data_IF_681443259068
#
_entry.id   IF_681443259068
#
_cell.length_a   1.000
_cell.length_b   1.000
_cell.length_c   1.000
_cell.angle_alpha   90.00
_cell.angle_beta   90.00
_cell.angle_gamma   90.00
#
_symmetry.space_group_name_H-M   'P 1'
#
loop_
_entity.id
_entity.type
_entity.pdbx_description
1 polymer ?
#
# COMPACT_ATOMS: atom_id res chain seq x y z
N UNK A 1 -14.49 18.81 -1.57
CA UNK A 1 -14.60 19.44 0.43
C UNK A 1 -14.61 18.22 1.00
N UNK A 2 -14.05 17.98 2.09
CA UNK A 2 -14.40 17.00 2.98
C UNK A 2 -15.43 17.95 4.24
N UNK A 3 -16.05 16.30 4.94
CA UNK A 3 -17.19 16.27 5.51
C UNK A 3 -17.52 15.59 6.08
N UNK A 4 -16.99 15.91 7.52
CA UNK A 4 -17.74 14.29 8.46
C UNK A 4 -18.64 14.55 9.74
N UNK A 5 -19.40 13.86 9.66
CA UNK A 5 -20.89 13.35 10.92
C UNK A 5 -19.99 12.97 12.39
N UNK A 6 -19.05 12.55 12.27
CA UNK A 6 -18.54 11.47 13.49
C UNK A 6 -19.84 10.79 14.38
N UNK A 7 -19.89 10.42 15.36
CA UNK A 7 -20.73 9.76 15.93
C UNK A 7 -21.93 10.36 16.24
N UNK A 8 -23.14 9.80 15.60
CA UNK A 8 -24.59 10.45 15.37
C UNK A 8 -25.81 9.63 14.97
N UNK A 9 -26.64 10.60 14.96
CA UNK A 9 -27.36 10.07 13.45
C UNK A 9 -27.29 11.86 12.83
N UNK A 10 -26.48 11.76 11.80
CA UNK A 10 -26.14 13.18 10.85
C UNK A 10 -26.98 13.50 9.45
N UNK A 11 -26.76 14.50 9.11
CA UNK A 11 -27.20 15.19 7.76
C UNK A 11 -26.58 15.95 7.13
N UNK A 12 -25.74 15.36 6.18
CA UNK A 12 -24.61 16.09 5.39
C UNK A 12 -24.31 16.08 4.36
N UNK A 13 -23.94 17.23 3.45
CA UNK A 13 -23.90 17.51 2.03
C UNK A 13 -23.05 18.42 1.85
N UNK A 14 -22.67 17.58 0.48
CA UNK A 14 -21.08 17.83 -0.35
C UNK A 14 -21.43 19.69 -1.18
N UNK A 15 -22.25 19.86 -1.81
CA UNK A 15 -21.99 20.71 -2.54
C UNK A 15 -22.16 20.77 -3.95
N UNK A 16 -21.32 21.52 -4.76
CA UNK A 16 -21.64 21.90 -6.26
C UNK A 16 -19.93 21.10 -6.48
N UNK A 17 -19.36 20.83 -6.01
CA UNK A 17 -17.79 20.34 -6.62
C UNK A 17 -18.16 18.75 -6.12
N UNK A 18 -16.44 18.21 -6.15
CA UNK A 18 -15.79 16.96 -6.05
C UNK A 18 -16.11 17.24 -4.57
N UNK A 19 -16.73 16.45 -3.65
CA UNK A 19 -16.60 16.06 -2.02
C UNK A 19 -15.77 14.90 -1.65
N UNK A 20 -15.55 14.86 -0.34
CA UNK A 20 -15.61 13.85 0.43
C UNK A 20 -16.72 13.28 1.76
N UNK A 21 -17.13 12.89 1.86
CA UNK A 21 -18.67 13.01 2.92
C UNK A 21 -18.01 11.66 3.34
N UNK A 22 -18.00 11.31 4.96
CA UNK A 22 -18.12 10.81 5.77
C UNK A 22 -18.91 10.69 7.27
N UNK A 23 -19.96 9.71 7.00
CA UNK A 23 -21.29 9.74 7.67
C UNK A 23 -20.60 9.62 9.19
N UNK A 24 -20.08 8.57 9.26
CA UNK A 24 -19.09 8.37 10.53
C UNK A 24 -20.46 7.19 11.69
N UNK A 25 -20.39 7.18 12.88
CA UNK A 25 -21.43 6.05 13.35
C UNK A 25 -23.03 6.65 13.95
N UNK A 26 -23.70 5.59 13.49
CA UNK A 26 -25.18 6.06 13.54
C UNK A 26 -25.75 6.22 12.07
N UNK A 27 -27.46 6.46 12.24
CA UNK A 27 -28.28 6.07 10.59
C UNK A 27 -27.57 7.72 10.16
N UNK A 28 -27.53 7.96 9.36
CA UNK A 28 -27.35 8.95 8.67
C UNK A 28 -27.85 9.18 7.48
N UNK A 29 -27.97 10.16 7.11
CA UNK A 29 -28.50 10.56 5.38
C UNK A 29 -27.61 11.47 4.59
N UNK A 30 -27.04 11.10 3.91
CA UNK A 30 -25.54 11.74 3.07
C UNK A 30 -26.43 12.25 1.91
N UNK A 31 -25.89 13.49 1.62
CA UNK A 31 -25.73 13.62 0.17
C UNK A 31 -25.02 14.36 -0.64
N UNK A 32 -24.39 13.92 -2.24
CA UNK A 32 -23.65 14.52 -2.67
C UNK A 32 -23.87 15.84 -3.13
N UNK A 33 -24.83 15.95 -3.78
CA UNK A 33 -25.46 16.69 -4.45
C UNK A 33 -24.33 16.96 -6.17
N UNK A 34 -24.18 18.01 -6.47
CA UNK A 34 -23.56 18.18 -7.87
C UNK A 34 -21.50 17.85 -7.90
N UNK A 35 -21.11 16.87 -8.81
CA UNK A 35 -20.03 16.50 -7.90
C UNK A 35 -19.36 15.16 -8.30
N UNK A 36 -18.25 14.89 -8.41
CA UNK A 36 -17.80 13.07 -8.69
C UNK A 36 -17.11 13.27 -7.18
N UNK A 37 -18.50 12.61 -6.20
CA UNK A 37 -18.11 12.34 -4.70
C UNK A 37 -17.71 11.10 -4.28
N UNK A 38 -17.10 11.15 -3.15
CA UNK A 38 -16.42 10.03 -2.73
C UNK A 38 -17.41 9.78 -1.19
N UNK A 39 -18.60 8.60 -1.10
CA UNK A 39 -19.27 8.97 0.25
C UNK A 39 -19.23 7.90 0.90
N UNK A 40 -19.04 7.78 2.09
CA UNK A 40 -18.51 6.70 3.46
C UNK A 40 -19.59 6.69 4.09
N UNK A 41 -20.74 6.13 4.70
CA UNK A 41 -21.59 6.49 4.99
C UNK A 41 -21.39 5.79 6.40
N UNK A 42 -20.65 4.81 6.53
CA UNK A 42 -19.98 4.56 7.80
C UNK A 42 -20.57 3.04 8.40
N UNK A 43 -21.14 2.92 9.90
CA UNK A 43 -21.95 2.32 10.66
C UNK A 43 -23.08 2.89 10.70
N UNK A 44 -24.37 1.60 10.15
CA UNK A 44 -25.63 2.10 11.20
C UNK A 44 -26.61 1.59 10.02
N UNK A 45 -27.57 2.67 9.80
CA UNK A 45 -28.74 2.25 9.00
C UNK A 45 -28.94 3.31 8.21
N UNK A 46 -27.78 3.60 6.62
CA UNK A 46 -27.79 4.88 6.12
C UNK A 46 -28.34 5.27 5.24
N UNK A 47 -28.49 6.29 4.47
CA UNK A 47 -29.46 6.56 3.58
C UNK A 47 -28.46 7.75 3.03
N UNK A 48 -28.11 7.07 1.27
CA UNK A 48 -27.11 7.78 0.21
C UNK A 48 -27.32 8.42 -0.71
N UNK A 49 -27.41 9.49 -0.81
CA UNK A 49 -27.66 9.74 -2.72
C UNK A 49 -25.95 10.40 -2.85
N UNK A 50 -25.94 9.73 -4.02
CA UNK A 50 -24.83 10.33 -5.33
C UNK A 50 -25.00 11.63 -5.36
N UNK A 51 -26.12 11.88 -6.64
CA UNK A 51 -26.16 13.29 -7.03
C UNK A 51 -26.13 13.12 -8.08
N UNK A 52 -25.95 14.28 -9.02
CA UNK A 52 -25.25 14.56 -10.31
C UNK A 52 -23.20 14.14 -10.42
N UNK A 53 -23.03 13.48 -11.29
CA UNK A 53 -21.59 12.52 -11.36
C UNK A 53 -21.37 11.58 -11.13
N UNK A 54 -20.04 11.26 -11.30
CA UNK A 54 -19.67 9.57 -10.91
C UNK A 54 -19.44 9.73 -9.73
N UNK A 55 -19.86 9.08 -9.43
CA UNK A 55 -20.14 8.46 -7.88
C UNK A 55 -19.70 7.56 -6.79
N UNK A 56 -18.47 7.26 -5.90
CA UNK A 56 -18.17 6.17 -5.26
C UNK A 56 -18.66 6.48 -3.78
N UNK A 57 -19.88 5.48 -3.94
CA UNK A 57 -20.89 5.26 -2.58
C UNK A 57 -20.46 3.71 -1.63
N UNK A 58 -20.29 3.67 -0.42
CA UNK A 58 -19.88 3.36 0.41
C UNK A 58 -20.89 2.65 1.50
N UNK A 59 -21.80 2.20 1.84
CA UNK A 59 -22.60 1.84 2.59
C UNK A 59 -22.03 1.44 4.17
N UNK A 60 -20.84 0.63 3.85
CA UNK A 60 -20.22 -0.31 5.04
C UNK A 60 -20.87 -1.62 6.01
N UNK A 61 -21.24 -0.78 7.50
CA UNK A 61 -21.43 -1.66 8.22
C UNK A 61 -23.23 -1.63 8.39
N UNK A 62 -23.90 -2.38 7.94
CA UNK A 62 -25.37 -1.74 8.08
C UNK A 62 -26.67 -2.41 7.07
N UNK A 63 -27.91 -1.49 7.10
CA UNK A 63 -28.50 -2.61 6.18
C UNK A 63 -29.11 -0.85 5.08
N UNK A 64 -28.20 -0.58 4.42
CA UNK A 64 -28.39 0.76 4.06
C UNK A 64 -29.20 0.82 2.57
N UNK A 65 -29.18 1.92 2.10
CA UNK A 65 -30.35 2.52 0.75
C UNK A 65 -29.19 3.42 -0.02
N UNK A 66 -28.98 3.22 -0.83
CA UNK A 66 -28.10 3.97 -1.55
C UNK A 66 -28.22 4.16 -2.95
N UNK A 67 -28.53 5.31 -3.34
CA UNK A 67 -29.01 5.68 -4.60
C UNK A 67 -27.68 6.33 -5.35
N UNK A 68 -27.16 6.26 -6.17
CA UNK A 68 -26.33 6.60 -6.99
C UNK A 68 -26.45 8.17 -7.86
N UNK A 69 -27.66 8.00 -8.23
CA UNK A 69 -28.74 9.06 -9.46
C UNK A 69 -28.22 9.07 -10.31
N UNK A 70 -27.81 10.20 -11.13
CA UNK A 70 -26.87 10.91 -12.74
C UNK A 70 -25.61 10.65 -12.67
N UNK A 71 -25.30 9.48 -13.58
CA UNK A 71 -23.50 8.99 -13.77
C UNK A 71 -23.02 7.56 -13.93
N UNK A 72 -21.96 7.91 -13.51
CA UNK A 72 -21.62 6.64 -13.97
C UNK A 72 -20.76 6.01 -12.57
N UNK A 73 -21.72 5.46 -11.78
CA UNK A 73 -21.65 5.14 -10.21
C UNK A 73 -20.46 3.99 -10.06
N UNK A 74 -20.09 4.08 -8.80
CA UNK A 74 -19.89 2.58 -7.90
C UNK A 74 -20.32 2.75 -7.21
N UNK A 75 -21.13 1.92 -6.67
CA UNK A 75 -21.89 1.80 -5.19
C UNK A 75 -21.39 0.00 -4.23
N UNK A 76 -20.82 0.27 -3.18
CA UNK A 76 -20.58 -0.66 -2.50
C UNK A 76 -21.65 -0.98 -1.28
N UNK A 77 -22.63 -2.24 -1.19
CA UNK A 77 -23.37 -1.93 -0.11
C UNK A 77 -23.14 -2.57 0.99
N UNK A 78 -21.37 -2.76 1.51
CA UNK A 78 -20.99 -3.61 2.36
C UNK A 78 -21.05 -4.92 2.37
N UNK A 79 -20.33 -5.79 3.55
CA UNK A 79 -20.50 -6.38 3.61
C UNK A 79 -22.01 -7.47 4.09
N UNK A 80 -22.21 -7.24 4.44
CA UNK A 80 -23.82 -7.52 5.03
C UNK A 80 -24.54 -7.59 4.01
N UNK A 81 -26.14 -8.29 3.96
CA UNK A 81 -26.77 -8.89 3.56
C UNK A 81 -28.36 -7.90 2.76
N UNK A 82 -28.70 -7.50 3.38
CA UNK A 82 -30.20 -6.18 3.53
C UNK A 82 -29.50 -5.15 2.79
N UNK A 83 -28.92 -4.48 1.76
CA UNK A 83 -29.12 -3.44 1.39
C UNK A 83 -29.57 -2.80 0.12
N UNK A 84 -30.36 -1.65 -0.33
CA UNK A 84 -30.74 -1.68 -1.17
C UNK A 84 -30.33 -0.56 -2.07
N UNK A 85 -29.62 -0.81 -3.33
CA UNK A 85 -28.66 -0.55 -3.92
C UNK A 85 -29.21 -0.03 -4.97
N UNK A 86 -28.77 1.02 -5.55
CA UNK A 86 -29.32 1.94 -6.98
C UNK A 86 -28.86 2.40 -7.79
N UNK A 87 -27.66 2.02 -8.71
CA UNK A 87 -26.95 2.65 -9.23
C UNK A 87 -27.73 4.46 -10.08
N UNK A 88 -29.23 4.20 -10.27
CA UNK A 88 -29.73 5.43 -11.18
C UNK A 88 -29.26 5.11 -12.45
N UNK A 89 -29.62 6.23 -13.54
CA UNK A 89 -29.18 6.09 -14.84
C UNK A 89 -27.62 6.08 -14.97
N UNK A 90 -26.70 6.17 -16.24
CA UNK A 90 -25.75 5.61 -16.33
C UNK A 90 -25.41 4.30 -16.45
N UNK A 91 -23.84 4.16 -16.37
CA UNK A 91 -23.16 2.96 -16.83
C UNK A 91 -22.66 2.43 -15.36
N UNK A 92 -23.33 1.72 -14.39
CA UNK A 92 -22.81 1.97 -13.11
C UNK A 92 -22.67 0.51 -12.46
N UNK A 93 -21.59 0.52 -11.61
CA UNK A 93 -21.33 -1.01 -10.62
C UNK A 93 -21.52 -0.80 -9.61
N UNK A 94 -22.65 -1.98 -9.18
CA UNK A 94 -23.39 -2.26 -8.24
C UNK A 94 -22.68 -3.47 -7.25
N UNK A 95 -22.12 -3.32 -6.23
CA UNK A 95 -20.99 -4.29 -5.36
C UNK A 95 -21.42 -4.76 -3.85
N UNK A 96 -22.15 -5.98 -3.86
CA UNK A 96 -22.92 -6.21 -2.44
C UNK A 96 -21.53 -7.04 -2.06
N UNK A 97 -20.42 -6.12 -1.41
CA UNK A 97 -19.35 -6.87 -0.50
C UNK A 97 -18.60 -5.63 -0.04
N UNK A 98 -17.78 -5.51 1.26
CA UNK A 98 -17.36 -4.74 1.76
C UNK A 98 -16.37 -3.78 0.90
N UNK A 99 -16.35 -2.78 1.49
CA UNK A 99 -15.70 -0.99 0.14
C UNK A 99 -14.29 -1.17 0.25
N UNK A 100 -13.54 -0.72 1.52
CA UNK A 100 -12.31 -1.47 1.60
C UNK A 100 -11.39 -2.24 1.84
N UNK A 101 -10.83 -3.16 0.95
CA UNK A 101 -10.24 -4.52 1.11
C UNK A 101 -9.21 -4.68 1.11
N UNK A 102 -7.96 -3.39 0.62
CA UNK A 102 -6.60 -3.38 0.67
C UNK A 102 -6.05 -2.10 1.06
N UNK A 103 -6.06 -1.32 1.92
CA UNK A 103 -5.29 -0.41 1.70
C UNK A 103 -3.63 -0.17 0.80
N UNK A 104 -3.65 1.04 0.32
CA UNK A 104 -2.31 0.86 -0.10
C UNK A 104 -2.29 2.92 0.43
N UNK A 105 -0.64 3.25 0.21
CA UNK A 105 -0.09 4.61 0.46
C UNK A 105 0.17 4.93 -0.43
N UNK A 106 0.78 6.07 -0.66
CA UNK A 106 1.64 6.61 -1.72
C UNK A 106 1.15 8.43 -1.67
N UNK A 107 2.76 9.31 -2.28
CA UNK A 107 2.20 10.79 -2.36
C UNK A 107 0.94 11.23 -3.87
N UNK A 108 0.19 10.69 -3.73
CA UNK A 108 -0.20 10.48 -5.19
C UNK A 108 -0.55 11.99 -5.87
N UNK A 109 -0.42 12.94 -4.90
CA UNK A 109 -0.33 14.95 -5.32
C UNK A 109 0.91 15.21 -5.25
N UNK A 110 1.97 14.68 -5.17
CA UNK A 110 3.19 15.40 -5.25
C UNK A 110 3.40 16.21 -4.07
N UNK A 111 3.06 16.10 -2.95
CA UNK A 111 3.07 17.03 -1.46
C UNK A 111 4.09 16.51 -1.22
N UNK A 112 4.70 15.82 -0.80
CA UNK A 112 5.46 14.78 0.22
C UNK A 112 5.14 14.04 1.13
N UNK A 113 3.52 14.38 1.07
CA UNK A 113 2.47 13.65 2.42
C UNK A 113 1.99 11.71 1.68
N UNK A 114 2.20 11.05 2.67
CA UNK A 114 1.63 10.04 2.00
C UNK A 114 0.01 9.64 2.15
N UNK A 115 -0.96 9.46 1.17
CA UNK A 115 -2.31 9.52 1.79
C UNK A 115 -2.92 8.18 1.80
N UNK A 116 -3.78 7.65 2.24
CA UNK A 116 -4.34 6.34 2.19
C UNK A 116 -5.02 6.33 0.74
N UNK A 117 -4.68 5.39 0.28
CA UNK A 117 -5.89 4.74 -0.91
C UNK A 117 -5.96 3.36 -0.71
N UNK A 118 -7.34 2.75 -1.23
CA UNK A 118 -7.96 1.48 -1.49
C UNK A 118 -7.93 1.24 -2.55
N UNK A 119 -7.28 -0.16 -2.57
CA UNK A 119 -7.26 -0.98 -3.86
C UNK A 119 -8.82 -2.40 -3.33
N UNK A 120 -9.76 -2.20 -4.12
CA UNK A 120 -10.98 -3.56 -4.36
C UNK A 120 -10.56 -4.43 -5.50
N UNK A 121 -9.54 -5.53 -4.90
CA UNK A 121 -8.96 -6.58 -5.88
C UNK A 121 -10.06 -7.34 -6.60
N UNK A 122 -11.34 -7.35 -6.09
CA UNK A 122 -12.31 -8.37 -7.02
C UNK A 122 -12.61 -7.39 -8.00
N UNK A 123 -12.95 -6.18 -8.38
CA UNK A 123 -13.15 -5.54 -9.27
C UNK A 123 -12.16 -4.96 -10.09
N UNK A 124 -10.98 -4.23 -9.27
CA UNK A 124 -9.80 -4.17 -10.04
C UNK A 124 -9.46 -2.72 -9.63
N UNK A 125 -10.05 -1.89 -9.18
CA UNK A 125 -10.62 -0.73 -8.28
C UNK A 125 -9.68 0.11 -7.83
N UNK A 126 -9.26 1.42 -7.83
CA UNK A 126 -8.54 1.61 -7.09
C UNK A 126 -9.35 2.79 -6.94
N UNK A 127 -9.16 3.97 -5.09
CA UNK A 127 -10.21 4.57 -4.63
C UNK A 127 -8.86 5.55 -4.37
N UNK A 128 -8.44 6.77 -4.66
CA UNK A 128 -7.34 7.75 -4.04
C UNK A 128 -8.06 8.37 -3.47
N UNK A 129 -8.04 9.28 -2.56
CA UNK A 129 -8.22 9.84 -1.85
C UNK A 129 -8.16 11.33 -2.25
N UNK A 130 -7.76 11.80 -3.16
CA UNK A 130 -7.19 13.24 -4.21
C UNK A 130 -8.45 13.76 -5.06
N UNK A 131 -8.51 15.05 -4.82
CA UNK A 131 -9.85 15.18 -5.49
C UNK A 131 -9.88 15.64 -6.72
N UNK A 132 -8.77 15.18 -7.74
CA UNK A 132 -8.58 15.35 -9.06
C UNK A 132 -8.78 14.01 -9.93
N UNK A 133 -8.43 12.69 -9.22
CA UNK A 133 -9.52 11.49 -9.66
C UNK A 133 -9.34 10.64 -8.36
N UNK A 134 -10.46 10.57 -7.87
CA UNK A 134 -10.97 10.15 -6.57
C UNK A 134 -11.06 9.09 -6.56
N UNK A 135 -11.48 7.52 -8.09
CA UNK A 135 -11.21 6.20 -8.06
C UNK A 135 -10.96 6.30 -9.46
N UNK A 136 -10.67 5.28 -9.84
CA UNK A 136 -10.52 4.52 -11.54
C UNK A 136 -10.78 3.43 -10.96
N UNK A 137 -10.54 2.64 -12.49
CA UNK A 137 -10.50 0.69 -12.85
C UNK A 137 -9.18 0.91 -13.63
N UNK A 138 -8.21 -0.09 -12.50
CA UNK A 138 -7.02 -0.07 -13.19
C UNK A 138 -6.56 -1.46 -12.72
N UNK A 139 -5.87 -2.21 -14.25
CA UNK A 139 -6.01 -3.87 -14.32
C UNK A 139 -7.44 -4.67 -14.39
N UNK A 140 -7.07 -6.15 -13.97
CA UNK A 140 -7.92 -7.07 -14.28
C UNK A 140 -8.54 -7.19 -12.61
N UNK A 141 -9.76 -7.67 -12.53
CA UNK A 141 -10.14 -8.55 -11.06
C UNK A 141 -9.42 -9.65 -10.54
N UNK A 142 -8.54 -9.61 -9.40
CA UNK A 142 -7.64 -10.34 -8.44
C UNK A 142 -6.41 -9.75 -9.32
N UNK A 143 -5.78 -9.13 -9.53
CA UNK A 143 -4.93 -8.26 -9.87
C UNK A 143 -4.11 -8.07 -8.27
N UNK A 144 -3.33 -7.68 -7.99
CA UNK A 144 -2.68 -7.54 -6.51
C UNK A 144 -1.95 -6.06 -6.67
N UNK A 145 -1.81 -4.90 -6.18
CA UNK A 145 -1.76 -3.36 -6.35
C UNK A 145 -0.18 -3.33 -5.85
N UNK A 146 0.38 -2.71 -6.87
CA UNK A 146 1.50 -1.97 -6.67
C UNK A 146 1.86 -0.29 -6.29
N UNK A 147 2.84 0.16 -5.58
CA UNK A 147 2.99 1.43 -5.46
C UNK A 147 4.21 2.00 -5.35
N UNK A 148 4.67 3.10 -6.37
CA UNK A 148 6.04 3.55 -6.53
C UNK A 148 5.42 4.64 -8.01
N UNK A 149 7.19 5.31 -7.62
CA UNK A 149 7.10 6.85 -9.17
C UNK A 149 7.46 5.76 -10.16
N UNK A 150 6.81 5.26 -10.66
CA UNK A 150 6.94 5.04 -12.17
C UNK A 150 7.44 5.69 -13.07
N UNK A 151 7.27 6.98 -12.86
CA UNK A 151 7.94 8.01 -14.11
C UNK A 151 8.38 9.05 -13.91
N UNK A 152 8.99 8.71 -12.35
CA UNK A 152 9.84 9.94 -12.43
C UNK A 152 9.94 11.26 -12.14
N UNK A 153 8.55 11.52 -11.12
CA UNK A 153 8.33 13.22 -11.46
C UNK A 153 8.00 13.06 -9.75
N UNK A 154 8.29 12.41 -8.82
CA UNK A 154 8.33 12.66 -7.79
C UNK A 154 7.06 12.23 -7.21
N UNK A 155 6.00 11.47 -7.69
CA UNK A 155 4.66 11.07 -6.89
C UNK A 155 4.54 9.27 -6.99
N UNK A 156 3.91 9.34 -6.27
CA UNK A 156 3.47 7.51 -6.14
C UNK A 156 2.91 7.47 -7.44
N UNK A 157 2.61 6.51 -8.26
CA UNK A 157 2.23 5.80 -9.27
C UNK A 157 1.39 4.85 -8.71
N UNK A 158 0.36 4.31 -9.59
CA UNK A 158 -0.31 2.89 -9.13
C UNK A 158 -0.09 2.13 -10.47
N UNK A 159 0.33 0.61 -9.64
CA UNK A 159 0.97 -0.33 -10.83
C UNK A 159 -0.10 -1.76 -10.14
N UNK A 160 -0.15 -2.93 -10.96
CA UNK A 160 -1.18 -4.27 -10.86
C UNK A 160 0.39 -4.98 -11.15
N UNK A 161 0.18 -5.83 -10.38
CA UNK A 161 0.22 -7.25 -10.78
C UNK A 161 -0.49 -8.58 -10.62
N UNK A 162 -0.20 -9.55 -11.86
CA UNK A 162 -1.03 -10.35 -11.90
C UNK A 162 -0.47 -11.73 -12.23
N UNK A 163 0.12 -12.61 -11.51
CA UNK A 163 0.81 -13.93 -11.50
C UNK A 163 0.27 -14.70 -12.73
N UNK A 164 0.97 -15.14 -13.55
CA UNK A 164 0.91 -15.91 -14.49
C UNK A 164 -0.08 -17.29 -14.02
N UNK A 165 -0.77 -17.69 -15.16
CA UNK A 165 -1.49 -19.08 -14.97
C UNK A 165 -0.36 -20.68 -14.67
N UNK A 166 0.92 -20.63 -15.54
CA UNK A 166 1.45 -21.49 -15.80
C UNK A 166 2.86 -21.27 -15.50
N UNK A 167 3.60 -22.22 -14.55
CA UNK A 167 4.68 -21.98 -14.13
C UNK A 167 6.01 -21.64 -15.17
N UNK A 168 5.96 -21.85 -16.46
CA UNK A 168 6.89 -21.09 -17.70
C UNK A 168 6.64 -20.00 -18.22
N UNK A 169 5.42 -19.35 -17.69
CA UNK A 169 4.74 -18.13 -18.38
C UNK A 169 5.58 -16.78 -16.99
N UNK A 170 5.74 -16.21 -17.31
CA UNK A 170 6.39 -14.92 -16.40
C UNK A 170 5.63 -14.25 -16.34
N UNK A 171 4.92 -13.11 -14.61
CA UNK A 171 4.18 -12.76 -14.15
C UNK A 171 3.88 -11.49 -15.57
N UNK A 172 2.47 -10.67 -15.28
CA UNK A 172 2.77 -9.75 -15.95
C UNK A 172 2.41 -8.37 -15.09
N UNK A 173 3.05 -6.80 -15.27
CA UNK A 173 2.87 -6.00 -14.52
C UNK A 173 2.29 -4.86 -15.36
N UNK A 174 1.07 -4.13 -15.05
CA UNK A 174 0.85 -3.24 -16.10
C UNK A 174 1.34 -1.57 -14.65
N UNK A 175 1.54 -0.74 -14.85
CA UNK A 175 1.63 -0.02 -14.52
C UNK A 175 1.21 1.33 -15.15
N UNK A 176 0.51 2.42 -14.09
CA UNK A 176 -0.02 3.48 -14.96
C UNK A 176 1.12 4.63 -14.45
N UNK A 177 1.49 4.68 -15.67
CA UNK A 177 2.68 6.52 -16.13
C UNK A 177 1.66 7.14 -16.31
N UNK A 178 0.60 7.55 -15.57
CA UNK A 178 0.08 8.54 -16.58
C UNK A 178 0.04 10.38 -16.21
N UNK A 179 1.44 10.44 -17.26
CA UNK A 179 0.97 11.83 -17.82
C UNK A 179 -0.34 12.85 -17.83
N UNK A 180 -0.70 13.82 -17.08
CA UNK A 180 -1.69 14.53 -17.64
C UNK A 180 -2.28 14.69 -19.27
N UNK A 181 -3.14 13.85 -19.89
CA UNK A 181 -3.18 13.82 -21.08
C UNK A 181 -3.11 12.52 -22.00
N UNK A 182 -2.32 11.58 -21.74
CA UNK A 182 -2.21 10.52 -22.48
C UNK A 182 -3.07 8.64 -21.84
N UNK A 183 -2.95 7.87 -22.65
CA UNK A 183 -3.11 6.51 -22.25
C UNK A 183 -2.27 5.76 -22.13
N UNK A 184 -1.07 6.62 -20.85
CA UNK A 184 0.46 6.36 -20.46
C UNK A 184 0.27 4.67 -19.38
N UNK A 185 0.21 3.87 -20.13
CA UNK A 185 -0.40 2.53 -19.65
C UNK A 185 1.56 1.34 -20.09
N UNK A 186 2.27 1.34 -19.38
CA UNK A 186 3.05 0.41 -19.55
C UNK A 186 3.09 -1.48 -19.57
N UNK A 187 3.16 -2.09 -20.03
CA UNK A 187 2.88 -3.33 -19.40
C UNK A 187 3.98 -4.20 -19.65
N UNK A 188 4.29 -5.01 -19.13
CA UNK A 188 5.81 -5.49 -19.30
C UNK A 188 4.92 -6.98 -18.23
N UNK A 189 6.25 -8.29 -18.73
CA UNK A 189 6.55 -9.79 -18.41
C UNK A 189 7.59 -9.28 -17.25
N UNK A 190 7.81 -10.15 -16.25
CA UNK A 190 9.14 -10.24 -15.53
C UNK A 190 8.58 -11.26 -14.16
N UNK A 191 9.90 -11.96 -13.79
CA UNK A 191 9.64 -13.25 -12.82
C UNK A 191 8.72 -14.00 -13.10
N UNK A 192 8.48 -15.03 -12.29
CA UNK A 192 7.78 -16.30 -12.55
C UNK A 192 6.89 -16.39 -10.92
N UNK A 193 5.61 -17.18 -11.67
CA UNK A 193 4.70 -17.49 -10.78
C UNK A 193 5.21 -18.23 -8.96
N UNK A 194 4.63 -17.47 -7.99
CA UNK A 194 4.94 -17.73 -7.02
C UNK A 194 6.27 -16.90 -6.43
N UNK A 195 7.06 -16.16 -7.13
CA UNK A 195 7.87 -14.82 -6.83
C UNK A 195 6.98 -13.66 -6.10
N UNK A 196 7.71 -13.25 -5.07
CA UNK A 196 7.09 -12.29 -4.92
C UNK A 196 7.21 -10.75 -5.42
N UNK A 197 6.62 -9.94 -5.84
CA UNK A 197 7.04 -8.34 -6.08
C UNK A 197 7.95 -7.52 -5.09
N UNK A 198 8.99 -6.95 -5.95
CA UNK A 198 9.26 -5.92 -5.21
C UNK A 198 9.39 -4.48 -5.91
N UNK A 199 9.36 -3.18 -5.07
CA UNK A 199 9.78 -2.18 -6.00
C UNK A 199 10.74 -1.43 -5.13
N UNK A 200 11.35 -0.80 -6.17
CA UNK A 200 12.25 0.24 -5.76
C UNK A 200 13.43 0.92 -6.90
N UNK A 201 13.61 2.05 -6.52
CA UNK A 201 15.04 2.63 -7.50
C UNK A 201 16.23 1.59 -7.74
N UNK A 202 16.34 0.41 -8.72
CA UNK A 202 17.83 -0.07 -8.35
C UNK A 202 18.78 0.25 -9.22
N UNK A 203 18.47 1.71 -10.21
CA UNK A 203 19.17 1.90 -11.33
C UNK A 203 19.94 3.45 -10.79
N UNK A 204 19.54 4.16 -10.32
CA UNK A 204 19.77 5.39 -9.50
C UNK A 204 19.11 6.67 -10.62
N UNK A 205 18.00 5.85 -11.64
CA UNK A 205 17.35 7.05 -12.66
C UNK A 205 15.87 7.76 -11.88
N UNK A 206 15.46 7.25 -10.33
CA UNK A 206 14.84 8.00 -9.57
C UNK A 206 13.48 7.63 -10.39
N UNK A 207 13.21 6.45 -10.70
CA UNK A 207 12.02 5.53 -10.98
C UNK A 207 12.60 4.25 -10.10
N UNK A 208 11.00 3.99 -9.62
CA UNK A 208 10.85 2.71 -9.15
C UNK A 208 10.76 2.13 -10.47
N UNK A 209 11.73 0.93 -10.25
CA UNK A 209 11.54 -0.37 -10.98
C UNK A 209 11.35 -2.12 -10.33
N UNK A 210 10.52 -2.68 -11.01
CA UNK A 210 10.24 -4.29 -10.43
C UNK A 210 11.65 -5.11 -10.22
N UNK A 211 11.53 -5.49 -8.92
CA UNK A 211 12.18 -6.71 -8.63
C UNK A 211 11.67 -7.92 -8.56
N UNK A 212 11.71 -8.91 -8.39
CA UNK A 212 11.30 -10.42 -7.80
C UNK A 212 12.24 -10.68 -6.42
N UNK A 213 11.59 -11.41 -5.57
CA UNK A 213 12.19 -12.18 -4.37
C UNK A 213 11.99 -13.63 -4.99
N UNK A 214 12.74 -14.99 -5.36
CA UNK A 214 12.27 -15.93 -5.39
C UNK A 214 12.71 -17.06 -4.01
N UNK A 215 12.02 -17.16 -3.26
CA UNK A 215 12.07 -17.89 -2.10
C UNK A 215 12.52 -19.25 -1.98
N UNK A 216 12.20 -19.99 -3.35
CA UNK A 216 12.23 -21.61 -3.40
C UNK A 216 12.87 -21.69 -4.75
N UNK A 217 14.40 -20.54 -5.03
CA UNK A 217 14.33 -20.98 -6.01
C UNK A 217 16.19 -22.24 -5.78
N UNK A 218 16.15 -22.88 -6.89
CA UNK A 218 17.33 -24.39 -6.84
C UNK A 218 18.76 -23.18 -6.19
N UNK A 219 18.90 -23.95 -5.33
CA UNK A 219 20.15 -23.39 -4.03
C UNK A 219 19.95 -22.55 -3.34
N UNK A 220 18.73 -21.88 -2.96
CA UNK A 220 18.54 -21.40 -2.01
C UNK A 220 17.98 -19.80 -2.30
N UNK A 221 16.99 -18.93 -1.68
CA UNK A 221 16.26 -17.45 -2.23
C UNK A 221 17.33 -16.66 -3.02
N UNK A 222 16.37 -16.35 -3.80
CA UNK A 222 17.31 -14.68 -5.02
C UNK A 222 16.39 -14.16 -5.09
N UNK A 223 17.11 -12.81 -5.44
CA UNK A 223 16.89 -11.72 -5.85
C UNK A 223 16.73 -11.33 -7.29
N UNK A 224 15.39 -11.07 -8.05
CA UNK A 224 16.26 -10.64 -9.36
C UNK A 224 15.74 -9.42 -9.93
N UNK A 225 16.38 -7.97 -10.24
CA UNK A 225 16.15 -6.64 -10.37
C UNK A 225 15.73 -6.69 -11.76
N UNK A 226 15.03 -5.77 -12.36
CA UNK A 226 14.41 -5.24 -13.47
C UNK A 226 15.25 -4.13 -13.79
N UNK A 227 16.62 -3.87 -13.85
CA UNK A 227 17.64 -2.81 -14.06
C UNK A 227 17.88 -2.37 -15.77
N UNK A 228 17.04 -2.86 -16.06
CA UNK A 228 17.01 -2.35 -17.42
C UNK A 228 15.80 -1.98 -17.95
N UNK A 229 15.93 -1.01 -19.42
CA UNK A 229 14.95 -0.37 -20.03
C UNK A 229 13.44 -1.25 -20.01
N UNK A 230 12.72 -0.48 -19.43
CA UNK A 230 11.43 -1.39 -18.94
C UNK A 230 10.99 -1.99 -20.27
N UNK A 231 9.81 -2.94 -20.19
CA UNK A 231 9.80 -4.13 -21.32
C UNK A 231 9.94 -4.67 -21.79
N UNK A 232 11.61 -5.30 -21.77
CA UNK A 232 12.31 -5.72 -21.66
C UNK A 232 11.76 -7.72 -21.67
N UNK A 233 10.92 -7.84 -22.96
CA UNK A 233 10.24 -9.24 -22.87
C UNK A 233 10.78 -10.73 -22.77
N UNK A 234 12.02 -10.88 -22.06
CA UNK A 234 13.38 -11.73 -22.21
C UNK A 234 14.31 -11.57 -21.14
N UNK A 235 14.90 -12.81 -20.56
CA UNK A 235 15.94 -12.27 -19.59
C UNK A 235 16.86 -11.87 -20.35
N UNK A 236 16.80 -10.53 -19.76
CA UNK A 236 18.51 -9.47 -20.35
C UNK A 236 20.03 -10.33 -19.77
N UNK A 237 20.76 -10.20 -20.80
CA UNK A 237 21.55 -11.38 -20.69
C UNK A 237 22.49 -10.28 -19.55
N UNK A 238 22.19 -10.75 -19.13
CA UNK A 238 22.55 -9.88 -17.30
C UNK A 238 21.66 -10.15 -16.11
N UNK A 239 20.31 -9.85 -16.43
CA UNK A 239 19.84 -10.87 -15.45
C UNK A 239 20.55 -11.71 -14.13
N UNK A 240 21.04 -11.29 -13.30
CA UNK A 240 21.69 -12.09 -12.39
C UNK A 240 21.45 -11.93 -11.01
N UNK A 241 20.55 -13.51 -10.95
CA UNK A 241 19.78 -13.64 -9.88
C UNK A 241 20.94 -13.60 -8.64
N UNK A 242 20.83 -12.82 -7.60
CA UNK A 242 21.34 -12.33 -6.41
C UNK A 242 20.72 -13.33 -5.65
N UNK A 243 21.68 -14.31 -5.00
CA UNK A 243 21.47 -15.22 -4.17
C UNK A 243 21.77 -14.61 -2.75
N UNK A 244 20.91 -14.31 -1.99
CA UNK A 244 20.92 -13.82 -0.39
C UNK A 244 19.66 -14.35 0.46
N UNK A 245 20.28 -14.57 1.53
CA UNK A 245 19.22 -15.12 2.70
C UNK A 245 19.26 -16.95 2.59
N UNK A 246 18.33 -17.19 3.49
CA UNK A 246 17.51 -18.25 3.59
C UNK A 246 16.16 -18.53 3.69
N UNK A 247 15.74 -20.06 3.31
CA UNK A 247 14.36 -20.65 3.13
C UNK A 247 13.67 -20.04 4.01
N UNK A 248 12.58 -19.17 4.55
CA UNK A 248 11.53 -18.49 5.14
C UNK A 248 12.40 -17.07 5.56
N UNK A 249 13.50 -16.85 5.33
CA UNK A 249 13.62 -15.59 5.02
C UNK A 249 12.39 -14.67 4.81
N UNK A 250 12.17 -12.91 5.15
CA UNK A 250 11.07 -12.48 4.47
C UNK A 250 12.23 -11.44 3.51
N UNK A 251 11.98 -10.94 2.69
CA UNK A 251 12.47 -9.75 1.92
C UNK A 251 11.90 -8.61 2.05
N UNK A 252 13.37 -7.26 2.18
CA UNK A 252 12.90 -6.03 2.59
C UNK A 252 13.86 -5.10 1.56
N UNK A 253 13.21 -4.10 1.20
CA UNK A 253 14.01 -2.84 0.08
C UNK A 253 14.18 -1.81 0.92
N UNK A 254 15.28 -0.70 0.63
CA UNK A 254 15.67 0.65 1.17
C UNK A 254 16.87 0.60 0.64
N UNK A 255 17.15 2.19 0.83
CA UNK A 255 18.26 2.86 0.81
C UNK A 255 19.22 3.06 1.96
N UNK A 256 19.91 1.75 2.44
CA UNK A 256 20.66 1.77 2.98
C UNK A 256 21.84 2.63 3.47
N UNK A 257 23.05 2.80 2.24
CA UNK A 257 23.56 4.04 2.01
C UNK A 257 23.59 5.06 2.63
N UNK A 258 21.99 5.33 1.69
CA UNK A 258 21.80 6.77 1.32
C UNK A 258 22.64 7.44 0.01
N UNK A 259 22.50 6.91 -0.86
CA UNK A 259 23.05 7.21 -2.17
C UNK A 259 21.88 7.42 -3.41
N UNK A 260 20.85 6.87 -2.91
CA UNK A 260 19.50 7.38 -3.83
C UNK A 260 19.38 6.08 -4.27
N UNK A 261 19.74 4.89 -4.16
CA UNK A 261 19.27 4.03 -4.89
C UNK A 261 18.98 2.77 -4.19
N UNK A 262 17.55 1.66 -4.30
CA UNK A 262 17.27 0.90 -3.51
C UNK A 262 18.41 -0.13 -3.42
N UNK A 263 18.56 -0.62 -1.87
CA UNK A 263 19.17 -2.23 -1.86
C UNK A 263 18.34 -3.13 -1.22
N UNK A 264 18.92 -4.50 -1.16
CA UNK A 264 17.72 -5.35 -0.29
C UNK A 264 18.41 -6.02 0.18
N UNK A 265 17.36 -6.58 1.53
CA UNK A 265 17.75 -6.92 2.80
C UNK A 265 17.11 -8.10 3.07
N UNK A 266 17.51 -8.84 3.86
CA UNK A 266 16.14 -9.62 4.79
C UNK A 266 15.89 -9.90 6.06
N UNK A 267 14.79 -10.17 6.58
CA UNK A 267 14.58 -10.42 7.51
C UNK A 267 14.23 -11.39 8.11
N UNK A 268 14.79 -12.42 9.16
CA UNK A 268 15.03 -13.53 9.60
C UNK A 268 13.61 -13.34 10.69
N UNK A 269 12.69 -14.13 10.29
CA UNK A 269 11.27 -14.02 11.53
C UNK A 269 11.45 -14.90 12.65
N UNK A 270 12.48 -16.23 12.72
CA UNK A 270 12.60 -16.68 13.43
C UNK A 270 13.36 -16.46 14.50
N UNK A 271 14.60 -15.39 14.39
CA UNK A 271 15.37 -15.03 15.14
C UNK A 271 15.33 -13.62 15.36
N UNK A 272 14.61 -12.78 15.09
CA UNK A 272 14.09 -11.23 14.52
C UNK A 272 15.76 -10.18 14.17
N UNK A 273 16.16 -10.66 13.26
CA UNK A 273 17.80 -10.40 12.60
C UNK A 273 17.19 -9.58 11.24
N UNK A 274 17.90 -8.61 11.01
CA UNK A 274 17.95 -8.06 9.74
C UNK A 274 19.42 -8.29 8.88
N UNK A 275 19.54 -8.56 7.71
CA UNK A 275 20.78 -8.77 7.28
C UNK A 275 20.53 -8.28 5.86
N UNK A 276 21.44 -6.60 5.67
CA UNK A 276 21.42 -5.93 4.55
C UNK A 276 22.54 -6.06 3.64
N UNK A 277 22.62 -5.67 2.09
CA UNK A 277 22.97 -6.28 1.48
C UNK A 277 23.28 -4.63 0.93
N UNK A 278 24.56 -4.18 1.49
CA UNK A 278 25.09 -2.59 1.51
C UNK A 278 25.60 -2.46 0.07
N UNK A 279 24.85 -2.44 -1.20
CA UNK A 279 25.74 -2.11 -2.37
C UNK A 279 26.32 -3.37 -2.67
N UNK A 280 26.72 -4.16 -2.49
CA UNK A 280 27.37 -5.18 -2.85
C UNK A 280 26.78 -6.23 -3.96
N UNK A 281 25.57 -6.23 -4.07
CA UNK A 281 24.49 -6.83 -5.24
C UNK A 281 25.27 -8.36 -5.06
N UNK A 282 25.26 -9.22 -4.15
CA UNK A 282 25.47 -10.29 -3.76
C UNK A 282 26.92 -10.60 -3.34
N UNK A 283 27.05 -11.62 -2.68
CA UNK A 283 28.10 -12.78 -2.41
C UNK A 283 27.56 -13.86 -2.52
N UNK A 284 27.96 -14.81 -3.34
CA UNK A 284 27.75 -16.29 -3.18
C UNK A 284 28.03 -17.16 -1.70
N UNK A 285 26.85 -17.30 -0.91
CA UNK A 285 27.31 -18.31 0.11
C UNK A 285 27.91 -17.63 1.08
N UNK A 286 26.89 -18.54 2.41
CA UNK A 286 27.05 -17.24 3.90
C UNK A 286 28.90 -17.70 4.28
N UNK A 287 29.15 -16.73 4.38
CA UNK A 287 30.82 -15.94 5.55
C UNK A 287 30.95 -14.85 5.33
N UNK A 288 30.73 -13.62 6.18
CA UNK A 288 32.00 -13.13 6.32
C UNK A 288 31.85 -11.52 5.97
N UNK A 289 30.63 -11.45 4.73
CA UNK A 289 30.15 -9.76 4.82
C UNK A 289 28.41 -9.83 5.11
N UNK A 290 27.90 -10.77 5.44
CA UNK A 290 26.84 -10.14 5.95
C UNK A 290 26.56 -9.28 7.32
N UNK A 291 26.26 -7.87 7.45
CA UNK A 291 26.00 -7.00 8.87
C UNK A 291 24.75 -7.85 9.45
N UNK A 292 24.88 -8.74 9.88
CA UNK A 292 23.46 -9.06 10.87
C UNK A 292 23.27 -8.39 11.78
N UNK A 293 22.07 -7.68 11.81
CA UNK A 293 21.71 -6.46 13.18
C UNK A 293 20.69 -7.39 13.52
N UNK A 294 20.77 -7.62 14.91
CA UNK A 294 19.62 -7.55 16.06
C UNK A 294 18.76 -6.80 16.53
N UNK A 295 17.85 -6.56 16.12
CA UNK A 295 16.76 -5.90 16.64
C UNK A 295 15.60 -6.55 17.42
N UNK A 296 15.03 -6.92 16.34
CA UNK A 296 13.61 -7.40 16.69
C UNK A 296 13.96 -8.71 17.69
N UNK A 297 12.81 -9.35 17.85
CA UNK A 297 12.36 -10.88 18.64
C UNK A 297 11.86 -11.68 17.23
N UNK A 298 11.61 -13.05 17.67
CA UNK A 298 11.26 -14.14 17.05
C UNK A 298 9.81 -13.44 16.78
N UNK A 299 9.58 -13.96 15.43
CA UNK A 299 7.33 -13.21 15.37
C UNK A 299 7.40 -12.07 15.27
N UNK A 300 8.35 -11.02 15.21
CA UNK A 300 8.39 -9.76 15.00
C UNK A 300 7.81 -9.58 13.26
N UNK A 301 7.06 -8.30 12.89
CA UNK A 301 7.38 -8.37 11.50
C UNK A 301 8.20 -7.25 11.25
N UNK A 302 9.32 -7.28 10.36
CA UNK A 302 10.16 -5.88 9.83
C UNK A 302 9.16 -4.83 9.64
N UNK A 303 9.86 -4.10 9.40
CA UNK A 303 9.68 -2.71 8.75
C UNK A 303 10.63 -1.98 8.90
N UNK A 304 10.77 -1.09 7.92
CA UNK A 304 11.42 -0.26 6.54
C UNK A 304 10.97 1.57 6.56
N UNK A 305 12.12 2.36 6.62
CA UNK A 305 11.70 3.73 6.27
C UNK A 305 12.08 4.29 6.84
N UNK A 306 12.70 5.58 6.29
CA UNK A 306 13.51 6.93 6.98
C UNK A 306 12.59 7.96 8.36
N UNK A 307 13.53 7.01 9.45
CA UNK A 307 12.65 7.24 10.50
C UNK A 307 13.28 9.05 11.55
N UNK A 308 14.24 8.80 10.86
CA UNK A 308 15.17 10.21 11.02
C UNK A 308 15.26 11.43 10.20
N UNK A 309 15.03 11.22 9.02
CA UNK A 309 15.02 12.20 7.86
C UNK A 309 16.53 11.97 7.49
N UNK A 310 16.95 11.68 7.64
CA UNK A 310 18.63 11.71 6.44
C UNK A 310 18.80 11.46 5.70
N UNK A 311 17.52 10.77 4.84
CA UNK A 311 17.73 10.35 3.59
C UNK A 311 18.39 8.79 3.43
N UNK A 312 18.00 8.06 4.67
CA UNK A 312 18.42 6.88 4.85
C UNK A 312 17.08 5.80 5.29
N UNK A 313 17.05 4.70 4.09
CA UNK A 313 16.30 3.87 5.05
C UNK A 313 17.05 3.00 6.56
N UNK A 314 16.15 3.07 7.28
CA UNK A 314 16.16 2.80 8.82
C UNK A 314 15.07 1.42 8.60
N UNK A 315 15.96 0.75 10.26
CA UNK A 315 14.89 -0.61 10.18
C UNK A 315 14.05 -0.20 11.49
N UNK A 316 13.24 -0.91 11.81
CA UNK A 316 12.10 -1.39 12.76
C UNK A 316 11.32 -2.72 12.68
N UNK A 317 10.54 -2.96 14.02
CA UNK A 317 9.73 -3.78 14.14
C UNK A 317 8.51 -3.51 14.46
N UNK A 318 7.71 -4.13 13.95
CA UNK A 318 6.03 -4.26 14.52
C UNK A 318 6.18 -5.61 15.46
N UNK A 319 5.60 -5.25 16.90
CA UNK A 319 5.18 -6.86 17.28
C UNK A 319 3.86 -6.81 18.02
N UNK A 320 3.78 -8.03 18.08
CA UNK A 320 2.02 -8.37 18.66
C UNK A 320 2.08 -8.79 20.14
N UNK A 321 2.08 -8.19 21.60
CA UNK A 321 2.07 -8.53 22.58
C UNK A 321 1.10 -9.32 23.57
N UNK A 322 1.69 -10.65 24.08
CA UNK A 322 0.35 -11.17 24.44
C UNK A 322 -0.88 -10.36 25.47
N UNK A 323 -0.42 -9.40 25.75
CA UNK A 323 -1.46 -8.54 26.23
C UNK A 323 -2.50 -7.80 25.37
N UNK A 324 -2.73 -8.06 24.36
CA UNK A 324 -3.72 -7.60 23.37
C UNK A 324 -3.72 -6.52 22.36
N UNK A 325 -2.39 -6.17 22.49
CA UNK A 325 -1.83 -4.39 21.68
C UNK A 325 -0.45 -4.80 21.08
N UNK A 326 -0.26 -3.82 20.06
CA UNK A 326 0.82 -3.88 19.54
C UNK A 326 1.50 -2.65 19.66
N UNK A 327 3.25 -3.07 19.85
CA UNK A 327 4.02 -1.98 19.42
C UNK A 327 5.37 -1.70 18.32
N UNK A 328 5.25 -0.60 18.12
CA UNK A 328 6.59 -0.21 17.04
C UNK A 328 7.65 0.03 18.15
N UNK A 329 8.45 -0.41 17.19
CA UNK A 329 10.29 -0.53 17.66
C UNK A 329 10.61 0.05 16.40
N UNK A 330 11.65 1.10 16.24
CA UNK A 330 12.17 1.90 15.52
C UNK A 330 13.78 2.12 15.86
N UNK A 331 14.79 1.72 14.88
CA UNK A 331 16.39 2.11 15.12
C UNK A 331 16.48 3.32 14.74
N UNK A 332 16.58 4.33 15.22
CA UNK A 332 17.15 5.79 15.06
C UNK A 332 18.79 6.41 14.98
N UNK A 333 19.45 5.04 15.00
CA UNK A 333 20.71 5.49 15.76
C UNK A 333 21.10 4.69 14.81
N UNK A 334 22.85 4.79 14.72
CA UNK A 334 23.33 3.78 14.21
C UNK A 334 23.75 2.76 13.86
N UNK A 335 22.81 1.96 13.39
CA UNK A 335 22.89 0.80 12.57
C UNK A 335 22.88 -0.43 14.22
N UNK A 336 21.90 -1.05 14.85
CA UNK A 336 22.22 -2.00 15.34
C UNK A 336 21.82 -1.90 16.88
N UNK A 337 21.42 -2.66 17.39
CA UNK A 337 20.80 -3.37 19.20
C UNK A 337 22.27 -3.01 19.80
N UNK A 338 22.66 -1.99 20.42
CA UNK A 338 23.53 -2.21 21.18
C UNK A 338 23.42 -2.43 22.54
N UNK A 339 21.99 -3.11 22.63
CA UNK A 339 21.57 -3.43 24.34
C UNK A 339 21.40 -2.90 25.10
N UNK A 340 21.67 -1.25 24.98
CA UNK A 340 21.18 -0.61 25.69
C UNK A 340 21.58 1.25 24.76
N UNK A 341 21.05 1.68 24.21
CA UNK A 341 21.40 3.40 23.95
C UNK A 341 19.94 3.70 23.76
N UNK A 342 19.89 5.37 23.61
CA UNK A 342 18.92 6.06 23.92
C UNK A 342 18.47 6.09 22.72
N UNK A 343 18.43 5.28 21.86
CA UNK A 343 18.18 5.94 19.93
C UNK A 343 17.22 4.95 19.95
N UNK A 344 16.20 3.60 20.75
CA UNK A 344 15.15 2.80 20.20
C UNK A 344 13.81 4.04 20.50
N UNK A 345 12.81 3.62 19.67
CA UNK A 345 11.39 4.72 20.12
C UNK A 345 10.71 3.47 19.93
N UNK A 346 9.90 3.15 21.27
CA UNK A 346 8.72 2.18 21.17
C UNK A 346 7.46 3.00 21.42
N UNK A 347 6.64 2.54 20.43
CA UNK A 347 5.24 2.78 20.48
C UNK A 347 4.31 1.83 20.73
N UNK A 348 3.60 1.94 21.77
CA UNK A 348 2.17 1.05 21.87
C UNK A 348 1.09 1.72 20.99
N UNK A 349 0.87 0.98 20.38
CA UNK A 349 -0.32 1.73 19.42
C UNK A 349 -1.28 0.42 18.27
N UNK A 350 -2.09 0.83 18.63
CA UNK A 350 -2.91 -0.59 17.75
C UNK A 350 -3.28 -1.64 18.66
N UNK A 351 -4.16 -2.84 17.92
CA UNK A 351 -4.49 -3.90 18.88
C UNK A 351 -4.06 -5.89 17.84
N UNK A 352 -3.36 -6.48 18.50
CA UNK A 352 -3.02 -7.58 17.95
C UNK A 352 -4.33 -8.58 16.74
N UNK A 353 -3.53 -8.14 15.45
CA UNK A 353 -3.98 -8.85 14.82
C UNK A 353 -3.99 -7.57 13.26
N UNK A 354 -4.09 -6.16 13.75
CA UNK A 354 -3.76 -5.18 13.06
C UNK A 354 -2.46 -5.12 12.38
N UNK A 355 -2.35 -4.90 11.09
CA UNK A 355 -1.35 -4.36 10.26
C UNK A 355 -0.77 -3.14 10.26
N UNK A 356 0.59 -3.05 10.29
CA UNK A 356 1.09 -1.97 10.50
C UNK A 356 1.03 -1.40 9.05
N UNK A 357 1.37 0.13 9.36
CA UNK A 357 1.16 0.81 7.82
C UNK A 357 2.25 1.94 8.39
N UNK A 358 3.20 2.30 7.13
CA UNK A 358 4.61 3.35 7.11
C UNK A 358 4.40 4.16 6.66
N UNK A 359 4.77 5.35 6.32
CA UNK A 359 4.68 6.16 5.17
C UNK A 359 4.70 8.14 6.03
N UNK A 360 4.96 8.70 5.75
CA UNK A 360 5.00 10.13 5.74
C UNK A 360 3.70 11.35 5.78
N UNK A 361 3.00 10.91 6.62
CA UNK A 361 1.18 11.58 6.41
C UNK A 361 1.70 12.99 6.97
N UNK A 362 2.47 13.52 7.46
CA UNK A 362 2.66 14.68 7.62
C UNK A 362 3.55 16.02 6.80
N UNK A 363 4.47 15.37 6.05
CA UNK A 363 5.25 15.74 5.34
C UNK A 363 6.57 16.60 5.87
N UNK A 364 6.81 16.33 6.92
CA UNK A 364 7.99 16.52 7.62
C UNK A 364 9.53 15.72 7.04
N UNK A 365 9.43 14.90 6.26
CA UNK A 365 10.54 14.02 5.49
C UNK A 365 11.02 12.74 6.37
N UNK A 366 9.92 12.49 7.57
CA UNK A 366 10.32 11.37 8.01
C UNK A 366 8.62 10.86 7.96
N UNK A 367 9.64 9.07 8.06
CA UNK A 367 8.50 8.59 7.94
C UNK A 367 7.82 8.18 9.98
N UNK A 368 6.51 8.18 9.50
CA UNK A 368 5.78 7.52 10.36
C UNK A 368 5.38 6.53 10.50
N UNK A 369 3.93 6.11 11.25
CA UNK A 369 3.14 4.89 11.65
C UNK A 369 1.67 5.12 11.84
N UNK A 370 1.44 3.55 11.15
CA UNK A 370 -0.51 3.55 11.31
C UNK A 370 -0.56 2.09 11.64
N UNK A 371 -1.67 1.96 11.50
CA UNK A 371 -2.31 0.15 11.79
C UNK A 371 -3.42 0.73 11.01
N UNK A 372 -3.57 -0.73 10.10
CA UNK A 372 -4.78 -0.85 9.52
C UNK A 372 -5.28 -2.13 10.25
N UNK A 373 -6.45 -1.90 10.72
CA UNK A 373 -7.63 -3.23 11.28
C UNK A 373 -8.20 -3.59 10.34
N UNK A 374 -7.87 -4.70 9.64
CA UNK A 374 -8.66 -5.66 8.70
C UNK A 374 -10.20 -6.32 9.01
N UNK A 375 -10.46 -6.15 10.15
CA UNK A 375 -11.61 -6.37 10.55
C UNK A 375 -12.91 -5.49 10.29
N UNK A 376 -12.27 -4.06 10.09
CA UNK A 376 -13.34 -2.79 10.11
C UNK A 376 -12.38 -2.21 8.73
N UNK A 377 -11.64 -2.53 8.31
CA UNK A 377 -11.16 -1.89 7.18
C UNK A 377 -10.31 -0.28 7.38
N UNK A 378 -10.61 -0.05 8.78
CA UNK A 378 -10.34 1.21 9.08
C UNK A 378 -8.91 1.40 9.90
N UNK A 379 -7.82 2.25 9.01
CA UNK A 379 -6.58 2.97 9.21
C UNK A 379 -6.47 4.05 10.35
N UNK A 380 -5.47 3.86 10.88
CA UNK A 380 -5.14 4.76 12.63
C UNK A 380 -3.70 5.09 12.56
N UNK A 381 -3.69 6.39 11.83
CA UNK A 381 -2.53 6.74 11.97
C UNK A 381 -1.80 7.62 13.10
N UNK A 382 -0.42 7.94 13.37
CA UNK A 382 0.09 8.35 14.68
C UNK A 382 1.00 9.38 14.02
N UNK A 383 1.75 10.59 14.24
CA UNK A 383 3.02 11.30 13.75
C UNK A 383 3.94 10.69 14.82
N UNK A 384 5.08 10.66 14.64
CA UNK A 384 6.15 10.46 15.38
C UNK A 384 6.53 12.38 15.71
N UNK A 385 6.93 12.28 17.23
CA UNK A 385 7.00 13.69 17.79
C UNK A 385 8.38 13.82 17.93
#
# INVERSE_FOLDING_TARGET
>A
MEVDGGDGNDRLYGGLLNDVIRGGAGNDVLDGFDGADIILAGSGRDTVYGGEGNDFICGDAGNDFLIGENGNDILFGGGDSADDLRGGNGTNLVVRAACLTSPILGDWNGDGRDEPASHIASHGIFLLFDPVRPFFQFGQAGAKPLVGDWNGDGKDDIGVYQQAATPTQQNTYILDEGVPGSSGESAYSFGLPGDLPLIGDWNGDRRDDVGVYRANAPGGPRYFLDEGPRGYTGMYPGEIGYQFGLAGDQPIIGDWDGNGTDDFGIFRTASGRYFLDEGARGYSGQTAGELGYQFGLAGDTPLVGDWNGDGKDDFGVFRNNASGYTTFFFDVGARGWTGQSQDELGYSFGLVGDNPLIGDWNGDGKDDFGVLRSTTGVVYRRNRA
#
